data_IF_366056944977
#
_entry.id   IF_366056944977
#
_cell.length_a   1.000
_cell.length_b   1.000
_cell.length_c   1.000
_cell.angle_alpha   90.00
_cell.angle_beta   90.00
_cell.angle_gamma   90.00
#
_symmetry.space_group_name_H-M   'P 1'
#
loop_
_entity.id
_entity.type
_entity.pdbx_description
1 polymer ?
#
# COMPACT_ATOMS: atom_id res chain seq x y z
N UNK A 1 -39.24 22.88 -68.21
CA UNK A 1 -38.71 22.15 -67.25
C UNK A 1 -37.08 22.25 -67.22
N UNK A 2 -36.76 22.77 -65.87
CA UNK A 2 -35.65 22.87 -65.27
C UNK A 2 -34.93 23.21 -63.71
N UNK A 3 -34.24 21.96 -63.90
CA UNK A 3 -33.18 22.23 -62.54
C UNK A 3 -32.54 20.76 -63.09
N UNK A 4 -31.18 21.42 -62.39
CA UNK A 4 -30.09 20.13 -62.06
C UNK A 4 -29.88 19.92 -60.52
N UNK A 5 -28.91 18.64 -60.62
CA UNK A 5 -28.76 17.82 -59.04
C UNK A 5 -28.00 19.17 -58.30
N UNK A 6 -28.65 19.54 -56.79
CA UNK A 6 -27.66 20.14 -56.28
C UNK A 6 -26.94 19.10 -55.28
N UNK A 7 -25.29 19.16 -55.46
CA UNK A 7 -24.65 18.88 -54.45
C UNK A 7 -24.76 18.70 -53.45
N UNK A 8 -24.83 18.18 -52.25
CA UNK A 8 -24.92 17.85 -51.15
C UNK A 8 -23.81 17.96 -50.10
N UNK A 9 -22.30 18.46 -49.35
CA UNK A 9 -21.44 18.11 -48.85
C UNK A 9 -21.71 17.56 -47.43
N UNK A 10 -20.96 16.64 -47.32
CA UNK A 10 -20.92 15.75 -46.43
C UNK A 10 -19.75 16.15 -45.41
N UNK A 11 -20.37 17.30 -43.98
CA UNK A 11 -19.59 17.82 -42.74
C UNK A 11 -19.16 16.44 -42.74
N UNK A 12 -17.89 16.51 -41.99
CA UNK A 12 -16.72 15.64 -41.32
C UNK A 12 -16.71 15.66 -39.95
N UNK A 13 -17.46 15.26 -38.84
CA UNK A 13 -17.30 15.49 -37.95
C UNK A 13 -16.43 15.00 -36.57
N UNK A 14 -14.98 15.40 -36.69
CA UNK A 14 -14.30 15.06 -36.11
C UNK A 14 -14.60 14.83 -34.23
N UNK A 15 -14.77 13.52 -33.98
CA UNK A 15 -15.00 13.74 -32.39
C UNK A 15 -13.29 13.70 -31.77
N UNK A 16 -12.73 14.60 -30.91
CA UNK A 16 -11.75 14.64 -30.59
C UNK A 16 -11.92 13.73 -28.61
N UNK A 17 -11.99 12.66 -29.00
CA UNK A 17 -12.30 11.59 -27.48
C UNK A 17 -10.59 12.51 -26.66
N UNK A 18 -11.26 13.17 -25.77
CA UNK A 18 -10.56 13.84 -24.75
C UNK A 18 -10.28 12.70 -23.75
N UNK A 19 -9.57 11.97 -23.34
CA UNK A 19 -8.50 10.66 -22.18
C UNK A 19 -8.70 11.33 -21.26
N UNK A 20 -9.60 11.70 -20.59
CA UNK A 20 -8.88 12.27 -18.84
C UNK A 20 -8.45 11.04 -18.30
N UNK A 21 -7.05 11.03 -18.08
CA UNK A 21 -6.25 10.81 -17.23
C UNK A 21 -6.34 10.72 -15.59
N UNK A 22 -7.45 9.71 -15.26
CA UNK A 22 -7.72 9.71 -13.91
C UNK A 22 -6.54 10.44 -12.45
N UNK A 23 -7.11 10.97 -12.00
CA UNK A 23 -6.10 12.07 -10.87
C UNK A 23 -6.22 10.89 -9.90
N UNK A 24 -4.49 10.68 -9.43
CA UNK A 24 -4.18 9.90 -8.04
C UNK A 24 -4.78 10.85 -6.91
N UNK A 25 -5.90 10.12 -6.18
CA UNK A 25 -6.50 11.07 -5.32
C UNK A 25 -8.12 10.77 -5.40
N UNK A 26 -8.85 10.89 -6.13
CA UNK A 26 -10.33 11.01 -5.81
C UNK A 26 -10.99 9.53 -5.77
N UNK A 27 -10.21 8.72 -5.67
CA UNK A 27 -11.06 7.29 -4.77
C UNK A 27 -11.82 7.73 -4.33
N UNK A 28 -13.21 6.75 -4.21
CA UNK A 28 -14.18 7.14 -2.64
C UNK A 28 -13.46 7.13 -1.51
N UNK A 29 -13.35 7.86 -0.50
CA UNK A 29 -12.92 8.04 1.05
C UNK A 29 -13.25 6.61 2.01
N UNK A 30 -14.52 5.99 1.14
CA UNK A 30 -15.13 4.98 1.92
C UNK A 30 -15.20 3.58 0.51
N UNK A 31 -14.68 2.27 0.42
CA UNK A 31 -14.67 1.39 0.07
C UNK A 31 -15.30 0.88 1.17
N UNK A 32 -16.93 -0.25 0.78
CA UNK A 32 -17.65 -0.82 1.46
C UNK A 32 -16.85 -2.35 2.03
N UNK A 33 -16.86 -1.80 3.46
CA UNK A 33 -16.24 -3.63 3.91
C UNK A 33 -16.73 -4.66 3.08
N UNK A 34 -15.86 -6.07 2.87
CA UNK A 34 -16.50 -7.44 2.96
C UNK A 34 -17.08 -7.40 3.99
N UNK A 35 -18.37 -8.66 4.00
CA UNK A 35 -18.78 -10.06 4.89
C UNK A 35 -17.59 -10.10 6.15
N UNK A 36 -16.80 -9.42 6.86
CA UNK A 36 -16.09 -10.05 7.63
C UNK A 36 -16.34 -11.64 7.63
N UNK A 37 -17.25 -12.61 7.92
CA UNK A 37 -17.20 -13.69 8.24
C UNK A 37 -16.68 -14.58 7.58
N UNK A 38 -16.46 -14.26 6.23
CA UNK A 38 -16.32 -15.21 4.71
C UNK A 38 -14.33 -14.77 4.40
N UNK A 39 -13.77 -13.72 5.06
CA UNK A 39 -12.34 -13.59 4.86
C UNK A 39 -11.62 -14.47 5.90
N UNK A 40 -10.36 -14.75 4.88
CA UNK A 40 -9.36 -15.16 5.65
C UNK A 40 -8.42 -14.24 5.96
N UNK A 41 -8.18 -14.10 7.22
CA UNK A 41 -7.10 -13.08 7.41
C UNK A 41 -5.89 -13.40 7.79
N UNK A 42 -4.76 -12.62 6.90
CA UNK A 42 -3.70 -13.37 7.42
C UNK A 42 -2.48 -11.98 8.25
N UNK A 43 -2.62 -12.42 9.05
CA UNK A 43 -1.84 -11.65 10.01
C UNK A 43 0.00 -11.14 9.86
N UNK A 44 0.25 -10.09 9.40
CA UNK A 44 2.18 -10.46 9.28
C UNK A 44 2.30 -9.17 10.52
N UNK A 45 3.65 -8.73 11.12
CA UNK A 45 4.46 -8.33 11.54
C UNK A 45 4.77 -7.38 10.82
N UNK A 46 5.00 -6.34 10.38
CA UNK A 46 5.61 -5.42 9.68
C UNK A 46 7.18 -5.55 9.33
N UNK A 47 7.51 -5.26 10.64
CA UNK A 47 9.29 -5.31 11.05
C UNK A 47 9.84 -6.76 10.39
N UNK A 48 9.18 -8.27 10.72
CA UNK A 48 9.34 -9.30 10.69
C UNK A 48 8.93 -10.09 9.37
N UNK A 49 8.27 -9.24 8.94
CA UNK A 49 7.51 -9.98 7.05
C UNK A 49 8.62 -9.81 6.17
N UNK A 50 8.84 -8.56 5.65
CA UNK A 50 9.37 -8.79 4.18
C UNK A 50 10.29 -7.33 4.38
N UNK A 51 11.49 -6.70 4.16
CA UNK A 51 12.49 -5.71 4.49
C UNK A 51 12.55 -5.29 2.56
N UNK A 52 11.38 -4.16 2.38
CA UNK A 52 11.57 -3.48 0.77
C UNK A 52 12.06 -2.59 0.61
N UNK A 53 13.17 -1.83 1.48
CA UNK A 53 13.60 -0.28 1.63
C UNK A 53 14.54 -0.67 2.59
N UNK A 54 15.78 -0.98 2.39
CA UNK A 54 17.31 -1.40 3.46
C UNK A 54 17.21 0.52 4.01
N UNK A 55 16.88 1.26 3.08
CA UNK A 55 17.34 3.08 3.39
C UNK A 55 16.56 3.25 4.79
N UNK A 56 16.04 2.88 5.31
CA UNK A 56 14.66 2.67 6.53
C UNK A 56 14.92 2.22 7.64
N UNK A 57 15.68 1.22 7.75
CA UNK A 57 16.11 -0.23 8.51
C UNK A 57 16.75 0.66 9.75
N UNK A 58 17.54 1.71 9.98
CA UNK A 58 18.27 2.11 11.12
C UNK A 58 18.81 3.77 11.24
N UNK A 59 18.36 4.22 12.01
CA UNK A 59 18.91 5.73 12.12
C UNK A 59 20.59 5.77 12.88
N UNK A 60 21.36 4.64 13.08
CA UNK A 60 22.51 4.53 13.22
C UNK A 60 22.88 4.73 14.63
N UNK A 61 21.95 4.31 15.70
CA UNK A 61 21.45 4.65 17.06
C UNK A 61 21.94 3.08 18.20
N UNK A 62 21.76 2.33 17.16
CA UNK A 62 22.02 0.77 17.78
C UNK A 62 21.17 -0.25 17.79
N UNK A 63 19.99 0.52 17.38
CA UNK A 63 18.40 -0.33 17.43
C UNK A 63 17.92 -1.18 16.41
N UNK A 64 18.91 -1.08 15.39
CA UNK A 64 18.74 -2.23 14.48
C UNK A 64 19.88 -3.68 14.25
N UNK A 65 19.45 -4.77 14.05
CA UNK A 65 19.78 -6.11 14.58
C UNK A 65 19.18 -7.10 14.20
N UNK A 66 18.48 -7.61 12.83
CA UNK A 66 17.60 -8.93 12.83
C UNK A 66 18.01 -9.76 13.48
N UNK A 67 19.18 -10.40 13.89
CA UNK A 67 19.79 -11.03 15.03
C UNK A 67 19.45 -11.43 16.39
N UNK A 68 18.81 -9.82 16.68
CA UNK A 68 18.21 -9.78 18.41
C UNK A 68 17.40 -9.30 18.24
N UNK A 69 16.33 -10.33 18.85
CA UNK A 69 14.73 -10.47 18.84
C UNK A 69 14.47 -8.53 19.42
N UNK A 70 14.89 -7.89 20.59
CA UNK A 70 15.08 -7.13 20.90
C UNK A 70 14.79 -5.89 20.27
N UNK A 71 15.55 -5.61 18.98
CA UNK A 71 15.98 -4.96 17.74
C UNK A 71 14.77 -5.09 16.60
N UNK A 72 15.12 -4.11 15.85
CA UNK A 72 14.29 -3.60 14.51
C UNK A 72 15.01 -4.77 13.69
N UNK A 73 14.16 -5.74 13.06
CA UNK A 73 14.37 -6.42 11.58
C UNK A 73 14.30 -5.97 10.15
N UNK A 74 14.02 -4.72 9.95
CA UNK A 74 14.31 -4.30 8.67
C UNK A 74 12.77 -4.48 7.93
N UNK A 75 11.69 -4.97 8.34
CA UNK A 75 10.65 -5.04 8.10
C UNK A 75 9.87 -3.66 7.36
N UNK A 76 9.69 -3.71 6.19
CA UNK A 76 8.29 -2.57 6.02
C UNK A 76 7.28 -2.53 5.37
N UNK A 77 6.57 -1.64 5.01
CA UNK A 77 5.62 -1.60 4.51
C UNK A 77 5.71 -1.80 2.64
N UNK A 78 6.90 -1.37 2.28
CA UNK A 78 7.11 -1.92 0.69
C UNK A 78 7.29 -3.21 1.05
N UNK A 79 8.07 -3.89 1.52
CA UNK A 79 8.05 -5.31 1.60
C UNK A 79 7.24 -5.76 2.02
N UNK A 80 6.24 -5.27 2.70
CA UNK A 80 4.91 -5.91 3.23
C UNK A 80 3.54 -6.00 1.25
N UNK A 81 3.77 -4.84 1.27
CA UNK A 81 3.01 -4.45 -0.22
C UNK A 81 3.83 -5.65 -1.34
N UNK A 82 5.13 -5.47 -1.60
CA UNK A 82 5.70 -6.57 -2.56
C UNK A 82 5.31 -7.87 -2.79
N UNK A 83 4.62 -8.15 -1.24
CA UNK A 83 4.80 -9.45 -0.77
C UNK A 83 3.01 -9.76 -0.84
N UNK A 84 2.13 -8.97 -1.07
CA UNK A 84 0.68 -9.40 -1.05
C UNK A 84 0.21 -10.28 -2.37
N UNK A 85 0.94 -10.16 -3.56
CA UNK A 85 1.06 -11.81 -4.07
C UNK A 85 1.23 -13.33 -3.49
N UNK A 86 1.84 -13.13 -2.28
CA UNK A 86 2.07 -14.41 -1.88
C UNK A 86 1.31 -14.48 -1.02
N UNK A 87 0.52 -13.68 -0.01
CA UNK A 87 -0.70 -13.62 0.65
C UNK A 87 -1.71 -13.93 0.00
N UNK A 88 -1.87 -13.63 -1.29
CA UNK A 88 -3.07 -14.04 -1.80
C UNK A 88 -2.82 -15.80 -2.97
N UNK A 89 -1.50 -15.64 -3.07
CA UNK A 89 -1.45 -17.01 -3.38
C UNK A 89 -1.46 -18.40 -2.67
N UNK A 90 -1.35 -17.73 -1.24
CA UNK A 90 -1.98 -18.82 0.48
C UNK A 90 -3.53 -19.07 0.50
N UNK A 91 -4.04 -18.30 -0.29
CA UNK A 91 -5.72 -18.07 -0.21
C UNK A 91 -6.28 -16.99 0.79
N UNK A 92 -5.35 -16.37 0.99
CA UNK A 92 -6.09 -15.04 2.02
C UNK A 92 -6.60 -14.17 1.52
N UNK A 93 -7.58 -13.38 2.06
CA UNK A 93 -8.89 -12.67 1.58
C UNK A 93 -8.51 -10.86 2.11
N UNK A 94 -7.77 -11.30 3.52
CA UNK A 94 -7.55 -9.51 3.99
C UNK A 94 -5.75 -9.84 4.42
N UNK A 95 -5.66 -8.86 4.56
CA UNK A 95 -4.22 -8.31 5.64
C UNK A 95 -4.59 -7.95 7.02
N UNK A 96 -4.07 -8.66 8.13
CA UNK A 96 -4.05 -7.91 9.36
C UNK A 96 -2.78 -7.24 9.61
N UNK A 97 -2.54 -5.69 10.21
CA UNK A 97 -0.50 -5.90 10.13
C UNK A 97 -0.86 -5.06 11.52
N UNK A 98 0.84 -4.69 12.12
CA UNK A 98 0.75 -4.15 13.17
C UNK A 98 0.81 -2.86 13.13
N UNK A 99 0.17 -2.05 14.64
CA UNK A 99 0.03 -0.24 14.28
C UNK A 99 1.03 0.24 13.16
N UNK A 100 0.60 0.90 12.60
CA UNK A 100 1.54 1.75 11.44
C UNK A 100 1.53 3.23 11.47
N UNK A 101 2.07 3.61 12.92
CA UNK A 101 2.44 5.10 13.68
C UNK A 101 3.64 5.41 13.85
N UNK A 102 3.93 5.87 14.45
CA UNK A 102 5.31 6.39 14.96
C UNK A 102 5.55 5.48 16.16
N UNK A 103 6.85 4.88 16.20
CA UNK A 103 6.84 4.23 17.45
C UNK A 103 8.35 4.36 18.17
N UNK A 104 8.33 4.14 19.17
CA UNK A 104 9.82 4.40 20.24
C UNK A 104 10.76 3.60 19.28
N UNK A 105 11.77 4.31 19.21
CA UNK A 105 12.85 3.33 18.41
C UNK A 105 14.03 2.57 19.56
N UNK A 106 14.02 3.06 20.45
CA UNK A 106 14.83 2.05 21.54
C UNK A 106 13.88 2.92 22.91
N UNK A 107 14.24 1.38 23.69
CA UNK A 107 13.95 2.16 25.04
C UNK A 107 15.24 1.42 25.89
N UNK A 108 16.21 2.57 26.45
CA UNK A 108 17.23 2.52 27.15
C UNK A 108 17.04 1.43 28.54
N UNK A 109 15.94 1.31 28.96
CA UNK A 109 15.34 1.27 30.49
C UNK A 109 14.96 -0.65 30.16
N UNK A 110 14.08 -0.73 29.02
CA UNK A 110 13.75 -2.35 29.11
C UNK A 110 14.55 -2.59 27.93
N UNK A 111 15.73 -2.47 27.33
CA UNK A 111 16.49 -3.20 26.28
C UNK A 111 15.58 -3.16 25.17
N UNK A 112 14.83 -2.78 24.26
CA UNK A 112 13.86 -2.99 23.45
C UNK A 112 13.53 -1.94 22.71
N UNK A 113 13.24 -2.56 21.52
CA UNK A 113 12.58 -1.53 20.67
C UNK A 113 11.22 -1.71 20.35
N UNK A 114 10.58 -0.43 20.01
CA UNK A 114 9.01 -1.02 19.56
C UNK A 114 8.74 -1.18 18.39
N UNK A 115 9.61 -2.21 17.61
CA UNK A 115 9.38 -3.15 16.65
C UNK A 115 8.19 -3.77 16.15
N UNK A 116 7.31 -4.08 17.17
CA UNK A 116 6.41 -4.65 17.27
C UNK A 116 5.28 -3.50 17.20
N UNK A 117 5.15 -2.37 17.12
CA UNK A 117 4.12 -1.36 16.36
C UNK A 117 3.16 -0.98 17.64
N UNK A 118 3.13 -1.16 19.19
CA UNK A 118 2.80 -1.04 20.19
C UNK A 118 3.03 -0.23 21.27
N UNK A 119 4.09 0.64 20.99
CA UNK A 119 4.72 1.90 21.79
C UNK A 119 4.82 2.96 20.80
N UNK A 120 3.71 3.34 21.00
CA UNK A 120 3.30 4.44 19.99
C UNK A 120 4.24 5.87 20.28
N UNK A 121 4.48 6.81 19.82
CA UNK A 121 5.18 7.67 20.14
C UNK A 121 4.69 9.13 19.05
N UNK A 122 4.40 10.33 19.37
CA UNK A 122 3.72 11.44 18.27
C UNK A 122 5.45 12.85 19.06
#
# INVERSE_FOLDING_TARGET
MHSGPRIAALGLLLWAGSTLAATPGEGPLHVPSPDWRDQVLYFLMIDRFANGDRGNDDQHTGEFDPADNAKWSGGDLKGARDRIPYVQALGATGVWITPPVANQWWNPRAHYGGYHGYWATD
#
